data_IF_853864900477
#
_entry.id   IF_853864900477
#
_cell.length_a   1.000
_cell.length_b   1.000
_cell.length_c   1.000
_cell.angle_alpha   90.00
_cell.angle_beta   90.00
_cell.angle_gamma   90.00
#
_symmetry.space_group_name_H-M   'P 1'
#
loop_
_entity.id
_entity.type
_entity.pdbx_description
1 polymer ?
#
# COMPACT_ATOMS: atom_id res chain seq x y z
N UNK A 1 -4.35 23.66 -20.14
CA UNK A 1 -5.90 23.75 -19.19
C UNK A 1 -5.34 23.25 -17.99
N UNK A 2 -5.09 21.87 -17.65
CA UNK A 2 -4.77 21.02 -16.53
C UNK A 2 -4.05 22.05 -15.57
N UNK A 3 -2.91 22.90 -15.84
CA UNK A 3 -1.71 23.83 -15.10
C UNK A 3 -2.44 24.79 -14.54
N UNK A 4 -3.25 25.70 -15.22
CA UNK A 4 -4.46 26.51 -14.75
C UNK A 4 -5.50 26.10 -13.40
N UNK A 5 -5.43 25.24 -13.84
CA UNK A 5 -6.64 24.52 -12.56
C UNK A 5 -6.01 23.86 -11.53
N UNK A 6 -4.89 23.21 -11.52
CA UNK A 6 -3.88 23.03 -10.39
C UNK A 6 -3.50 24.03 -9.74
N UNK A 7 -3.02 25.34 -9.98
CA UNK A 7 -2.82 26.29 -9.79
C UNK A 7 -4.01 27.30 -9.04
N UNK A 8 -5.10 27.09 -9.40
CA UNK A 8 -6.54 27.45 -9.29
C UNK A 8 -6.63 27.09 -7.47
N UNK A 9 -6.60 25.57 -7.70
CA UNK A 9 -6.65 24.35 -6.08
C UNK A 9 -5.68 24.83 -5.11
N UNK A 10 -4.33 25.37 -5.61
CA UNK A 10 -3.18 24.74 -4.92
C UNK A 10 -2.41 23.93 -4.92
N UNK A 11 -3.00 22.91 -5.84
CA UNK A 11 -2.46 21.18 -6.14
C UNK A 11 -1.23 21.38 -6.82
N UNK A 12 0.25 20.88 -5.87
CA UNK A 12 1.71 20.88 -6.68
C UNK A 12 1.52 19.64 -7.57
N UNK A 13 1.82 19.58 -8.76
CA UNK A 13 1.66 18.39 -9.55
C UNK A 13 3.06 17.92 -9.63
N UNK A 14 3.05 16.67 -9.20
CA UNK A 14 4.38 15.81 -9.65
C UNK A 14 4.58 15.21 -10.06
N UNK A 15 5.38 15.25 -11.43
CA UNK A 15 5.52 14.07 -12.36
C UNK A 15 6.81 12.91 -11.96
N UNK A 16 5.88 11.76 -12.46
CA UNK A 16 6.62 10.48 -12.66
C UNK A 16 7.84 11.08 -13.92
N UNK A 17 9.18 9.89 -13.47
CA UNK A 17 10.00 10.16 -14.90
C UNK A 17 9.60 9.48 -16.17
N UNK A 18 9.95 9.83 -17.41
CA UNK A 18 9.21 9.08 -18.82
C UNK A 18 9.79 7.50 -18.42
N UNK A 19 8.73 6.96 -18.86
CA UNK A 19 9.25 5.54 -19.12
C UNK A 19 8.82 4.64 -17.72
N UNK A 20 9.03 5.42 -16.74
CA UNK A 20 9.52 4.65 -15.43
C UNK A 20 7.80 4.58 -14.58
N UNK A 21 6.99 3.17 -15.21
CA UNK A 21 5.98 2.97 -14.45
C UNK A 21 6.12 2.54 -13.25
N UNK A 22 7.25 1.95 -12.33
CA UNK A 22 7.57 1.79 -11.41
C UNK A 22 6.92 2.92 -10.16
N UNK A 23 7.24 3.87 -10.67
CA UNK A 23 7.30 5.34 -9.13
C UNK A 23 5.56 5.16 -9.43
N UNK A 24 4.71 5.19 -9.84
CA UNK A 24 3.08 5.19 -10.08
C UNK A 24 2.70 3.48 -9.34
N UNK A 25 3.80 2.75 -8.78
CA UNK A 25 3.48 1.15 -8.84
C UNK A 25 2.25 1.04 -7.83
N UNK A 26 1.54 1.62 -7.08
CA UNK A 26 0.57 1.38 -6.34
C UNK A 26 -0.91 1.77 -7.45
N UNK A 27 -0.77 2.86 -7.98
CA UNK A 27 -1.94 2.86 -8.98
C UNK A 27 -2.12 2.08 -10.13
N UNK A 28 -0.88 1.45 -10.58
CA UNK A 28 -0.65 0.10 -11.38
C UNK A 28 -1.15 -1.12 -10.94
N UNK A 29 -0.90 -1.94 -9.50
CA UNK A 29 -1.14 -2.30 -8.99
C UNK A 29 -2.92 -2.13 -9.07
N UNK A 30 -3.56 -1.53 -8.66
CA UNK A 30 -4.69 -1.26 -8.44
C UNK A 30 -5.30 -1.33 -9.91
N UNK A 31 -5.25 -0.77 -11.14
CA UNK A 31 -5.26 -1.03 -12.00
C UNK A 31 -5.67 -2.71 -12.73
N UNK A 32 -4.09 -3.24 -12.15
CA UNK A 32 -4.46 -4.66 -12.47
C UNK A 32 -5.41 -5.26 -11.75
N UNK A 33 -5.68 -5.06 -10.53
CA UNK A 33 -6.96 -5.40 -9.72
C UNK A 33 -8.38 -5.32 -10.00
N UNK A 34 -8.25 -3.67 -10.61
CA UNK A 34 -9.80 -3.38 -11.22
C UNK A 34 -10.15 -4.15 -12.80
N UNK A 35 -9.11 -4.08 -13.10
CA UNK A 35 -9.36 -5.17 -14.68
C UNK A 35 -9.54 -6.73 -14.26
N UNK A 36 -8.97 -7.18 -13.58
CA UNK A 36 -8.95 -8.36 -12.94
C UNK A 36 -10.54 -8.66 -12.23
N UNK A 37 -11.19 -7.92 -11.58
CA UNK A 37 -12.35 -7.88 -10.87
C UNK A 37 -13.61 -7.38 -11.83
N UNK A 38 -13.40 -6.81 -12.77
CA UNK A 38 -14.24 -6.54 -14.11
C UNK A 38 -14.13 -7.27 -14.97
N UNK A 39 -12.95 -8.30 -15.35
CA UNK A 39 -13.32 -9.38 -16.17
C UNK A 39 -13.42 -10.64 -15.61
N UNK A 40 -14.52 -10.89 -14.24
CA UNK A 40 -14.77 -11.75 -13.56
C UNK A 40 -16.47 -11.70 -13.84
N UNK A 41 -16.55 -10.06 -13.69
CA UNK A 41 -18.18 -9.94 -13.92
C UNK A 41 -18.57 -9.63 -15.59
N UNK A 42 -18.19 -9.03 -16.26
CA UNK A 42 -18.36 -8.65 -17.51
C UNK A 42 -18.20 -9.18 -18.65
N UNK A 43 -19.35 -10.08 -18.96
CA UNK A 43 -19.31 -11.20 -19.72
C UNK A 43 -19.43 -10.35 -21.14
N UNK A 44 -20.34 -9.13 -21.39
CA UNK A 44 -20.39 -8.71 -22.58
C UNK A 44 -19.18 -7.65 -22.82
N UNK A 45 -18.40 -7.23 -23.99
CA UNK A 45 -17.30 -6.22 -23.83
C UNK A 45 -17.84 -4.66 -23.28
N UNK A 46 -18.88 -4.55 -23.88
CA UNK A 46 -19.65 -3.45 -24.33
C UNK A 46 -20.27 -3.00 -22.71
N UNK A 47 -20.33 -3.60 -21.71
CA UNK A 47 -20.81 -3.30 -20.31
C UNK A 47 -20.44 -2.34 -18.94
N UNK A 48 -19.05 -2.40 -19.42
CA UNK A 48 -18.05 -3.10 -18.40
C UNK A 48 -17.89 -1.46 -17.82
N UNK A 49 -18.41 -0.21 -17.88
CA UNK A 49 -18.88 1.16 -17.41
C UNK A 49 -19.82 0.86 -16.70
N UNK A 50 -20.60 -0.44 -16.38
CA UNK A 50 -21.81 -0.26 -15.52
C UNK A 50 -21.65 -1.12 -14.03
N UNK A 51 -20.12 -1.76 -14.86
CA UNK A 51 -19.57 -2.50 -13.37
C UNK A 51 -18.87 -1.60 -12.48
N UNK A 52 -18.07 -0.95 -13.29
CA UNK A 52 -17.14 0.21 -12.50
C UNK A 52 -17.66 0.41 -10.93
N UNK A 53 -18.75 1.21 -10.88
CA UNK A 53 -18.82 1.80 -9.43
C UNK A 53 -19.71 0.44 -8.64
N UNK A 54 -20.03 -1.03 -9.02
CA UNK A 54 -20.03 -1.91 -7.63
C UNK A 54 -18.47 -2.74 -7.67
N UNK A 55 -17.78 -2.61 -8.66
CA UNK A 55 -16.40 -3.37 -8.05
C UNK A 55 -15.71 -2.48 -7.44
N UNK A 56 -15.63 -1.12 -7.93
CA UNK A 56 -15.43 0.14 -6.92
C UNK A 56 -15.55 -0.24 -5.66
N UNK A 57 -16.74 -0.36 -5.21
CA UNK A 57 -17.26 -0.27 -3.95
C UNK A 57 -16.91 -1.74 -3.57
N UNK A 58 -17.43 -2.38 -4.42
CA UNK A 58 -16.51 -4.17 -3.55
C UNK A 58 -14.85 -4.01 -2.76
N UNK A 59 -14.29 -3.53 -3.51
CA UNK A 59 -12.87 -3.21 -3.37
C UNK A 59 -12.61 -2.09 -1.98
N UNK A 60 -13.01 -0.73 -1.89
CA UNK A 60 -13.06 -0.40 -0.92
C UNK A 60 -13.54 -1.10 0.04
N UNK A 61 -15.10 -1.29 0.27
CA UNK A 61 -15.18 -1.91 1.09
C UNK A 61 -14.65 -3.48 1.66
N UNK A 62 -14.05 -4.17 1.11
CA UNK A 62 -13.14 -5.92 1.00
C UNK A 62 -12.06 -5.08 2.12
N UNK A 63 -11.10 -6.20 2.68
CA UNK A 63 -10.41 -5.85 3.68
C UNK A 63 -9.12 -6.48 2.28
N UNK A 64 -8.18 -5.15 2.10
CA UNK A 64 -6.65 -5.71 1.86
C UNK A 64 -6.01 -6.68 2.74
N UNK A 65 -5.60 -7.18 1.41
CA UNK A 65 -4.82 -8.38 2.09
C UNK A 65 -3.43 -7.88 2.65
N UNK A 66 -2.88 -6.96 2.32
CA UNK A 66 -1.41 -6.10 2.82
C UNK A 66 -1.81 -5.72 4.28
N UNK A 67 -2.79 -4.50 4.34
CA UNK A 67 -2.92 -3.66 5.59
C UNK A 67 -3.89 -4.63 6.39
N UNK A 68 -4.60 -5.65 6.00
CA UNK A 68 -5.89 -6.24 6.68
C UNK A 68 -7.21 -5.63 7.17
N UNK A 69 -7.07 -4.34 6.58
CA UNK A 69 -8.25 -3.20 7.02
C UNK A 69 -8.82 -2.92 5.22
N UNK A 70 -9.97 -2.29 5.04
CA UNK A 70 -10.57 -1.79 3.92
C UNK A 70 -10.08 -0.38 3.60
N UNK A 71 -10.26 -0.39 2.75
CA UNK A 71 -9.56 1.29 1.89
C UNK A 71 -10.81 2.00 2.34
N UNK A 72 -11.79 1.84 2.78
CA UNK A 72 -13.06 2.55 2.96
C UNK A 72 -12.94 3.43 4.86
N UNK A 73 -12.50 2.14 5.43
CA UNK A 73 -12.02 2.34 6.90
C UNK A 73 -10.55 3.66 7.14
N UNK A 74 -10.16 3.52 6.18
CA UNK A 74 -8.49 3.85 5.83
C UNK A 74 -8.78 5.51 5.94
N UNK A 75 -10.06 5.96 4.92
CA UNK A 75 -10.38 7.47 4.42
C UNK A 75 -11.53 7.74 5.53
N UNK A 76 -12.57 6.49 5.74
CA UNK A 76 -13.84 7.78 6.72
C UNK A 76 -13.89 6.86 7.86
N UNK A 77 -12.93 6.15 8.43
CA UNK A 77 -12.75 6.09 9.65
C UNK A 77 -13.84 5.19 10.33
N UNK A 78 -14.61 4.69 9.81
CA UNK A 78 -15.80 3.68 9.74
C UNK A 78 -15.86 2.58 8.34
N UNK A 79 -16.76 1.32 9.40
CA UNK A 79 -16.69 0.58 8.19
C UNK A 79 -18.04 0.90 6.92
N UNK A 80 -17.95 0.37 6.21
CA UNK A 80 -19.25 1.38 4.49
C UNK A 80 -20.20 0.38 5.35
N UNK A 81 -21.42 1.09 5.43
CA UNK A 81 -22.86 -0.12 5.83
C UNK A 81 -23.26 -0.73 4.04
N UNK A 82 -22.84 -1.92 4.22
CA UNK A 82 -23.97 -2.63 3.29
C UNK A 82 -25.31 -2.88 3.45
N UNK A 83 -26.16 -3.08 2.29
CA UNK A 83 -27.23 -3.36 2.40
C UNK A 83 -28.08 -4.58 3.66
N UNK A 84 -26.98 -5.64 3.83
CA UNK A 84 -27.46 -6.68 4.53
C UNK A 84 -27.13 -6.07 6.52
N UNK A 85 -26.69 -4.73 6.32
CA UNK A 85 -26.32 -4.61 7.85
C UNK A 85 -27.59 -3.84 8.55
N UNK A 86 -28.25 -4.19 9.11
CA UNK A 86 -29.44 -3.64 10.27
C UNK A 86 -28.18 -2.85 11.48
N UNK A 87 -27.83 -1.48 10.70
CA UNK A 87 -27.07 -0.45 11.51
C UNK A 87 -28.08 -0.04 12.31
N UNK A 88 -28.15 0.36 13.45
CA UNK A 88 -29.13 1.70 13.77
C UNK A 88 -27.53 2.67 14.19
N UNK A 89 -27.82 4.00 13.74
CA UNK A 89 -26.58 4.92 14.43
C UNK A 89 -27.08 5.35 15.72
N UNK A 90 -27.22 5.29 16.91
CA UNK A 90 -27.36 5.35 18.41
C UNK A 90 -26.03 6.73 18.48
N UNK A 91 -26.33 7.47 19.54
CA UNK A 91 -25.41 8.68 20.05
C UNK A 91 -24.01 8.04 20.71
N UNK A 92 -24.47 6.86 21.03
CA UNK A 92 -23.29 6.32 21.75
C UNK A 92 -22.08 5.53 20.60
N UNK A 93 -22.73 5.14 19.66
CA UNK A 93 -22.03 4.98 17.89
C UNK A 93 -21.28 6.09 17.99
N UNK A 94 -21.59 7.01 17.91
CA UNK A 94 -21.38 8.60 17.12
C UNK A 94 -20.27 8.97 18.04
N UNK A 95 -20.24 8.72 19.29
CA UNK A 95 -19.24 9.41 20.23
C UNK A 95 -18.07 8.39 20.21
N UNK A 96 -18.11 6.89 20.48
CA UNK A 96 -16.78 5.87 19.85
C UNK A 96 -16.27 6.12 19.14
N UNK A 97 -16.81 6.69 17.66
CA UNK A 97 -16.03 7.33 16.50
C UNK A 97 -15.71 8.45 16.31
N UNK A 98 -16.33 9.19 17.14
CA UNK A 98 -15.31 10.32 17.20
C UNK A 98 -14.17 10.67 17.74
N UNK A 99 -14.10 9.65 19.00
CA UNK A 99 -12.84 9.63 19.96
C UNK A 99 -12.02 8.74 18.58
N UNK A 100 -12.10 7.32 18.25
CA UNK A 100 -11.40 6.59 17.06
C UNK A 100 -10.78 7.63 16.03
N UNK A 101 -11.40 8.56 15.75
CA UNK A 101 -11.16 9.67 14.74
C UNK A 101 -9.91 10.03 15.16
N UNK A 102 -9.88 10.84 16.48
CA UNK A 102 -8.87 11.51 16.88
C UNK A 102 -7.66 10.58 17.29
N UNK A 103 -8.04 9.38 18.14
CA UNK A 103 -6.54 9.04 18.69
C UNK A 103 -6.14 7.56 17.94
N UNK A 104 -7.25 6.65 17.35
CA UNK A 104 -6.81 5.41 16.73
C UNK A 104 -6.55 5.42 15.57
N UNK A 105 -7.12 6.08 14.47
CA UNK A 105 -7.24 6.24 12.73
C UNK A 105 -5.73 6.96 12.22
N UNK A 106 -5.12 7.89 12.85
CA UNK A 106 -3.58 8.32 12.64
C UNK A 106 -3.01 7.29 13.31
N UNK A 107 -2.81 6.18 14.21
CA UNK A 107 -2.13 5.82 14.23
C UNK A 107 -2.19 4.16 13.19
N UNK A 108 -3.46 3.74 12.84
CA UNK A 108 -3.93 2.48 12.27
C UNK A 108 -3.32 3.06 10.82
N UNK A 109 -3.95 4.93 10.16
CA UNK A 109 -3.21 5.56 8.62
C UNK A 109 -1.49 4.84 8.78
N UNK A 110 -1.00 5.09 9.58
CA UNK A 110 0.77 4.81 9.53
C UNK A 110 1.14 3.49 9.59
N UNK A 111 0.75 2.54 10.09
CA UNK A 111 0.84 1.28 10.25
C UNK A 111 0.29 0.29 9.11
N UNK A 112 -0.60 1.00 8.50
CA UNK A 112 -1.16 0.53 6.90
C UNK A 112 -0.23 1.31 5.78
N UNK A 113 0.30 2.49 6.39
CA UNK A 113 1.31 3.02 5.19
C UNK A 113 3.10 2.12 5.18
N UNK A 114 2.86 1.73 6.93
CA UNK A 114 4.22 0.82 6.83
C UNK A 114 3.86 -0.06 6.26
N UNK A 115 3.38 -0.88 6.02
CA UNK A 115 2.64 -2.51 5.42
C UNK A 115 3.09 -2.41 4.28
N UNK A 116 2.65 -1.04 3.24
CA UNK A 116 2.13 -1.34 2.13
C UNK A 116 3.88 -0.96 1.19
N UNK A 117 4.55 -0.43 2.06
CA UNK A 117 5.98 0.19 1.50
C UNK A 117 7.15 -1.06 1.28
N UNK A 118 7.62 -0.89 0.27
CA UNK A 118 8.57 -1.86 0.05
C UNK A 118 10.42 -1.88 0.72
N UNK A 119 10.76 -2.54 1.53
CA UNK A 119 11.88 -2.94 2.44
C UNK A 119 12.44 -3.70 2.07
N UNK A 120 14.20 -3.45 1.73
CA UNK A 120 15.30 -4.76 2.03
C UNK A 120 15.31 -4.74 3.74
N UNK A 121 15.65 -6.24 3.34
CA UNK A 121 16.18 -7.12 4.73
C UNK A 121 17.45 -7.15 4.44
N UNK A 122 18.73 -7.16 5.40
CA UNK A 122 19.62 -7.35 6.03
C UNK A 122 20.25 -8.95 5.93
N UNK A 123 20.77 -9.25 5.32
CA UNK A 123 21.10 -10.94 5.35
C UNK A 123 22.52 -10.90 6.09
N UNK A 124 22.90 -10.86 7.29
CA UNK A 124 23.73 -10.73 8.28
C UNK A 124 24.41 -12.62 8.30
N UNK A 125 23.79 -13.73 7.34
CA UNK A 125 24.41 -14.91 7.51
C UNK A 125 25.63 -14.29 6.44
N UNK A 126 25.72 -14.05 5.02
CA UNK A 126 26.51 -13.21 4.16
C UNK A 126 27.81 -12.57 4.20
N UNK A 127 27.92 -11.79 6.02
CA UNK A 127 28.85 -11.27 6.01
C UNK A 127 30.16 -12.21 6.85
N UNK A 128 30.48 -13.24 7.29
CA UNK A 128 30.71 -14.08 7.99
C UNK A 128 31.07 -15.18 6.71
N UNK A 129 30.91 -14.77 5.58
CA UNK A 129 31.82 -15.50 4.26
C UNK A 129 32.66 -14.86 3.81
N UNK A 130 33.69 -15.59 3.49
CA UNK A 130 35.13 -14.89 2.76
C UNK A 130 35.12 -14.51 1.60
N UNK A 131 33.55 -15.46 0.98
CA UNK A 131 33.95 -14.81 -0.88
C UNK A 131 32.73 -13.81 -0.99
N UNK A 132 31.90 -13.61 -0.16
CA UNK A 132 30.91 -12.41 0.02
C UNK A 132 31.51 -10.91 -0.37
N UNK A 133 32.80 -10.63 -0.44
CA UNK A 133 33.47 -9.56 -0.27
C UNK A 133 32.75 -8.38 -1.23
N UNK A 134 32.13 -8.73 -2.08
CA UNK A 134 31.74 -8.11 -2.81
C UNK A 134 29.92 -8.11 -3.63
N UNK A 135 29.55 -9.26 -2.44
CA UNK A 135 27.99 -9.70 -2.85
C UNK A 135 27.04 -8.45 -1.81
N UNK A 136 25.76 -8.73 -2.56
CA UNK A 136 24.69 -7.62 -2.23
C UNK A 136 24.30 -8.03 -0.90
N UNK A 137 24.55 -7.53 0.47
CA UNK A 137 24.10 -8.25 1.88
C UNK A 137 22.68 -7.95 2.42
N UNK A 138 22.01 -7.09 1.10
CA UNK A 138 20.71 -6.48 1.61
C UNK A 138 20.11 -7.29 0.10
N UNK A 139 18.83 -7.88 0.75
CA UNK A 139 18.01 -8.60 -0.12
C UNK A 139 16.35 -7.97 -0.11
N UNK A 140 15.87 -8.86 -1.38
CA UNK A 140 14.75 -7.85 -1.38
C UNK A 140 14.04 -7.80 -2.76
N UNK A 141 12.89 -6.90 -3.36
CA UNK A 141 12.59 -5.97 -2.07
C UNK A 141 11.08 -6.90 -1.58
N UNK A 142 10.84 -6.83 -0.27
CA UNK A 142 9.60 -7.28 0.60
C UNK A 142 8.70 -6.13 0.99
N UNK A 143 7.50 -6.88 1.86
CA UNK A 143 6.69 -5.99 2.60
C UNK A 143 6.77 -6.36 4.12
N UNK A 144 6.16 -5.46 4.95
CA UNK A 144 5.81 -5.79 6.39
C UNK A 144 4.50 -6.39 6.18
N UNK A 145 4.49 -7.80 7.22
CA UNK A 145 3.20 -8.19 7.17
C UNK A 145 2.29 -8.06 8.26
N UNK A 146 3.14 -8.35 9.56
CA UNK A 146 2.51 -8.31 10.68
C UNK A 146 4.30 -7.79 11.61
N UNK A 147 3.35 -6.51 12.11
CA UNK A 147 4.25 -5.69 13.35
C UNK A 147 4.25 -6.40 14.19
N UNK A 148 5.26 -6.64 15.29
CA UNK A 148 5.40 -7.28 16.34
C UNK A 148 6.30 -5.85 17.37
N UNK A 149 6.07 -6.58 18.96
CA UNK A 149 6.56 -5.79 20.11
C UNK A 149 8.34 -6.29 19.51
N UNK A 150 8.56 -4.54 20.39
CA UNK A 150 10.21 -4.48 20.24
C UNK A 150 10.64 -4.20 19.17
N UNK A 151 10.14 -3.67 18.00
CA UNK A 151 10.62 -3.45 16.97
C UNK A 151 10.87 -4.64 15.83
N UNK A 152 10.22 -5.65 15.76
CA UNK A 152 10.44 -6.72 15.05
C UNK A 152 9.39 -6.92 14.33
N UNK A 153 9.50 -7.65 13.08
CA UNK A 153 8.66 -7.20 11.93
C UNK A 153 8.69 -8.86 11.40
N UNK A 154 7.79 -9.35 11.01
CA UNK A 154 7.39 -10.13 10.12
C UNK A 154 7.92 -9.98 8.45
N UNK A 155 8.28 -10.07 7.35
CA UNK A 155 8.03 -9.96 6.29
C UNK A 155 7.92 -11.05 5.25
N UNK A 156 7.01 -10.77 4.13
CA UNK A 156 6.96 -11.15 3.14
C UNK A 156 7.30 -11.01 1.81
N UNK A 157 7.75 -11.36 1.13
CA UNK A 157 8.08 -11.39 -0.02
C UNK A 157 7.05 -11.51 -1.62
N UNK A 158 7.79 -10.81 -2.41
CA UNK A 158 6.35 -10.00 -3.75
C UNK A 158 5.33 -10.96 -3.92
N UNK A 159 6.18 -12.34 -3.94
CA UNK A 159 5.62 -13.59 -4.41
C UNK A 159 4.38 -14.37 -3.21
N UNK A 160 4.68 -13.38 -1.72
CA UNK A 160 3.29 -13.80 -1.00
C UNK A 160 3.75 -14.75 0.22
N UNK A 161 5.45 -15.18 -0.35
CA UNK A 161 5.59 -16.06 0.59
C UNK A 161 6.27 -14.95 2.12
N UNK A 162 5.68 -15.58 3.19
CA UNK A 162 5.99 -14.78 4.88
C UNK A 162 6.98 -15.71 5.16
N UNK A 163 7.81 -14.92 5.51
CA UNK A 163 9.58 -15.12 5.99
C UNK A 163 9.16 -15.76 7.56
N UNK A 164 9.20 -16.82 8.23
CA UNK A 164 9.36 -17.67 9.29
C UNK A 164 9.86 -16.66 10.30
N UNK A 165 11.16 -16.56 10.25
CA UNK A 165 12.22 -15.76 11.19
C UNK A 165 11.55 -14.40 11.47
N UNK A 166 10.89 -13.49 12.57
CA UNK A 166 10.73 -12.33 12.62
C UNK A 166 12.25 -11.35 12.49
N UNK A 167 12.38 -10.58 11.97
CA UNK A 167 13.86 -9.36 11.67
C UNK A 167 13.18 -8.22 12.01
N UNK A 168 14.53 -7.91 13.10
CA UNK A 168 14.89 -6.40 13.82
C UNK A 168 14.88 -5.20 12.93
N UNK A 169 13.96 -4.28 13.45
CA UNK A 169 14.51 -2.87 12.57
C UNK A 169 15.37 -2.35 11.88
N UNK A 170 16.60 -2.63 13.07
CA UNK A 170 17.61 -2.20 12.62
C UNK A 170 18.22 -2.76 11.51
N UNK A 171 17.55 -4.41 10.71
CA UNK A 171 18.13 -5.00 10.12
C UNK A 171 17.13 -4.63 8.50
N UNK A 172 16.60 -3.36 8.64
CA UNK A 172 15.51 -3.04 7.35
C UNK A 172 15.78 -2.03 7.28
N UNK A 173 15.74 -1.55 5.55
CA UNK A 173 15.96 -0.10 5.20
C UNK A 173 14.92 0.18 3.80
N UNK A 174 14.57 0.95 3.48
CA UNK A 174 12.90 1.54 2.61
C UNK A 174 13.95 1.02 1.40
N UNK A 175 13.02 0.29 0.93
CA UNK A 175 13.67 -0.38 -0.72
C UNK A 175 13.32 1.18 -1.75
N UNK A 176 14.56 1.65 -2.31
CA UNK A 176 14.43 3.09 -2.80
C UNK A 176 15.11 2.36 -4.60
N UNK A 177 14.03 2.58 -5.64
CA UNK A 177 14.48 1.75 -6.89
C UNK A 177 15.80 2.50 -7.14
N UNK A 178 17.26 1.70 -7.79
CA UNK A 178 18.16 3.03 -7.82
C UNK A 178 18.50 2.86 -9.62
N UNK A 179 16.98 3.25 -10.37
CA UNK A 179 17.18 3.78 -11.21
C UNK A 179 16.58 5.44 -11.24
N UNK A 180 16.35 5.74 -10.06
CA UNK A 180 16.02 7.33 -9.82
C UNK A 180 17.52 8.22 -9.50
N UNK A 181 18.68 7.15 -9.44
CA UNK A 181 19.58 8.36 -9.92
C UNK A 181 19.55 9.05 -11.52
N UNK A 182 18.71 10.42 -11.69
CA UNK A 182 19.25 10.68 -12.54
C UNK A 182 20.99 11.10 -13.10
N UNK A 183 21.20 10.96 -14.38
CA UNK A 183 22.70 10.87 -14.52
C UNK A 183 23.04 12.47 -14.32
N UNK A 184 23.72 12.88 -13.25
CA UNK A 184 23.93 14.50 -13.74
C UNK A 184 25.00 14.63 -14.63
N UNK A 185 24.64 14.53 -16.03
CA UNK A 185 25.42 14.82 -17.11
C UNK A 185 25.53 16.36 -17.08
N UNK A 186 26.54 16.68 -16.65
CA UNK A 186 26.98 18.36 -16.50
C UNK A 186 27.20 18.33 -18.18
N UNK A 187 26.71 18.88 -18.52
CA UNK A 187 26.95 19.31 -20.12
C UNK A 187 26.95 21.21 -19.91
#
# INVERSE_FOLDING_TARGET
MVEKLLEKFGIKHVFSTPYHPQTNGLVERFNRTLCESLSKLVIQTNEWDRYIAPVLFAYQTSKHSTTKISPFYLVNGREAKLPVDNLSDNLEYINQRLLSLIDDLPHVREEAKIKVREILYYDAAKEKQWTGKLDSKWKGPFYIHEIRQNSAYKLRSMEGKVLRTPVNESLLKLYYDRQNWALIIAV
#
